data_IF_701528814924
#
_entry.id   IF_701528814924
#
_cell.length_a   1.000
_cell.length_b   1.000
_cell.length_c   1.000
_cell.angle_alpha   90.00
_cell.angle_beta   90.00
_cell.angle_gamma   90.00
#
_symmetry.space_group_name_H-M   'P 1'
#
loop_
_entity.id
_entity.type
_entity.pdbx_description
1 polymer ?
#
# COMPACT_ATOMS: atom_id res chain seq x y z
N UNK A 1 18.41 5.73 8.49
CA UNK A 1 16.69 5.94 8.09
C UNK A 1 16.43 5.61 6.49
N UNK A 2 17.46 6.73 5.53
CA UNK A 2 16.85 6.19 4.01
C UNK A 2 17.00 4.73 3.59
N UNK A 3 18.67 4.26 3.77
CA UNK A 3 18.55 2.67 3.47
C UNK A 3 17.22 2.15 3.89
N UNK A 4 16.84 2.20 5.39
CA UNK A 4 15.64 1.45 6.12
C UNK A 4 14.63 1.45 5.03
N UNK A 5 14.51 2.91 4.99
CA UNK A 5 12.84 2.93 3.67
C UNK A 5 13.36 2.39 2.74
N UNK A 6 14.26 2.49 2.12
CA UNK A 6 14.39 1.92 0.66
C UNK A 6 14.39 -0.13 1.09
N UNK A 7 14.72 -0.29 2.13
CA UNK A 7 14.68 -1.61 2.38
C UNK A 7 13.47 -2.00 2.59
N UNK A 8 12.62 -1.59 3.26
CA UNK A 8 11.12 -1.51 3.47
C UNK A 8 10.09 -1.52 2.37
N UNK A 9 10.89 -0.44 1.33
CA UNK A 9 9.85 -0.31 -0.21
C UNK A 9 10.05 -1.20 -0.87
N UNK A 10 11.46 -2.03 -1.16
CA UNK A 10 11.94 -3.07 -1.73
C UNK A 10 10.72 -4.25 -1.35
N UNK A 11 10.86 -4.32 0.09
CA UNK A 11 10.43 -5.65 0.81
C UNK A 11 9.05 -5.52 0.54
N UNK A 12 8.40 -4.47 0.65
CA UNK A 12 6.29 -4.77 0.03
C UNK A 12 6.38 -4.88 -0.98
N UNK A 13 7.29 -3.72 -1.96
CA UNK A 13 6.86 -4.55 -3.57
C UNK A 13 7.28 -6.10 -3.74
N UNK A 14 8.23 -6.28 -2.91
CA UNK A 14 8.34 -8.38 -3.16
C UNK A 14 7.61 -9.02 -2.38
N UNK A 15 6.65 -8.47 -1.58
CA UNK A 15 5.64 -9.15 -1.23
C UNK A 15 4.44 -8.77 -2.15
N UNK A 16 4.34 -8.02 -2.70
CA UNK A 16 3.17 -7.70 -3.65
C UNK A 16 3.48 -8.46 -4.96
N UNK A 17 4.79 -8.54 -5.51
CA UNK A 17 4.92 -9.01 -7.21
C UNK A 17 4.85 -10.50 -6.55
N UNK A 18 4.98 -11.18 -5.16
CA UNK A 18 5.00 -12.59 -4.92
C UNK A 18 3.61 -12.62 -5.04
N UNK A 19 2.42 -11.95 -4.30
CA UNK A 19 0.54 -12.09 -4.47
C UNK A 19 0.45 -11.96 -5.74
N UNK A 20 1.24 -10.94 -6.43
CA UNK A 20 0.93 -11.06 -8.04
C UNK A 20 0.90 -11.97 -8.49
N UNK A 21 1.98 -13.04 -8.33
CA UNK A 21 2.43 -14.26 -9.23
C UNK A 21 1.31 -15.48 -8.81
N UNK A 22 1.27 -15.57 -7.21
CA UNK A 22 0.18 -16.46 -6.73
C UNK A 22 -1.19 -16.09 -7.22
N UNK A 23 -1.48 -14.81 -7.13
CA UNK A 23 -3.04 -14.47 -7.88
C UNK A 23 -3.22 -15.32 -9.32
N UNK A 24 -2.20 -14.50 -10.23
CA UNK A 24 -2.51 -15.10 -11.71
C UNK A 24 -2.14 -16.67 -11.55
N UNK A 25 -1.34 -17.60 -10.99
CA UNK A 25 -1.25 -19.29 -11.29
C UNK A 25 -2.68 -19.60 -10.57
N UNK A 26 -3.64 -18.96 -9.85
CA UNK A 26 -4.38 -19.48 -9.11
C UNK A 26 -6.04 -18.70 -9.57
N UNK A 27 -5.69 -17.59 -10.71
CA UNK A 27 -7.26 -17.11 -11.30
C UNK A 27 -8.02 -18.19 -11.89
N UNK A 28 -8.32 -19.01 -12.01
CA UNK A 28 -9.24 -19.96 -12.98
C UNK A 28 -10.05 -20.60 -11.77
N UNK A 29 -9.99 -20.35 -10.05
CA UNK A 29 -10.25 -21.15 -9.30
C UNK A 29 -11.38 -20.21 -8.40
N UNK A 30 -11.53 -18.66 -8.80
CA UNK A 30 -12.21 -17.59 -7.84
C UNK A 30 -13.43 -17.64 -8.93
N UNK A 31 -15.10 -17.56 -8.25
CA UNK A 31 -16.17 -16.70 -8.19
C UNK A 31 -15.98 -15.40 -8.57
N UNK A 32 -16.52 -14.50 -9.26
CA UNK A 32 -16.81 -13.04 -9.59
C UNK A 32 -16.37 -12.68 -8.17
N UNK A 33 -17.51 -12.63 -7.20
CA UNK A 33 -17.60 -11.87 -5.79
C UNK A 33 -15.50 -11.95 -4.98
N UNK A 34 -15.37 -13.19 -4.78
CA UNK A 34 -14.34 -13.52 -4.41
C UNK A 34 -13.08 -12.81 -4.82
N UNK A 35 -12.88 -13.04 -6.12
CA UNK A 35 -12.09 -12.07 -7.10
C UNK A 35 -11.60 -10.80 -7.06
N UNK A 36 -13.11 -10.09 -6.41
CA UNK A 36 -13.42 -9.13 -6.14
C UNK A 36 -12.55 -8.21 -5.54
N UNK A 37 -12.94 -9.34 -3.99
CA UNK A 37 -12.77 -8.76 -2.42
C UNK A 37 -11.36 -9.04 -2.32
N UNK A 38 -10.60 -9.85 -2.96
CA UNK A 38 -8.88 -10.10 -2.76
C UNK A 38 -8.44 -9.36 -3.64
N UNK A 39 -8.55 -9.05 -4.79
CA UNK A 39 -8.22 -7.60 -5.90
C UNK A 39 -8.40 -6.49 -4.79
N UNK A 40 -9.56 -6.06 -4.23
CA UNK A 40 -9.88 -4.49 -3.43
C UNK A 40 -8.49 -4.79 -2.54
N UNK A 41 -8.32 -5.58 -1.23
CA UNK A 41 -7.37 -5.86 -0.15
C UNK A 41 -5.94 -6.06 -0.55
N UNK A 42 -5.75 -6.51 -1.45
CA UNK A 42 -4.10 -6.76 -2.08
C UNK A 42 -3.84 -4.96 -2.21
N UNK A 43 -4.77 -4.90 -3.44
CA UNK A 43 -4.04 -3.17 -4.03
C UNK A 43 -4.63 -2.05 -2.85
N UNK A 44 -5.43 -2.17 -2.24
CA UNK A 44 -5.77 -1.57 -1.25
C UNK A 44 -4.60 -1.36 -0.11
N UNK A 45 -3.92 -2.40 0.42
CA UNK A 45 -2.92 -2.50 1.33
C UNK A 45 -1.89 -2.03 1.20
N UNK A 46 -1.24 -3.00 -0.19
CA UNK A 46 0.28 -2.64 -0.88
C UNK A 46 0.32 -0.98 -0.77
N UNK A 47 -0.75 -0.70 -1.63
CA UNK A 47 -1.05 0.89 -2.12
C UNK A 47 -0.78 1.91 -0.44
N UNK A 48 -1.54 2.07 0.02
CA UNK A 48 -1.05 1.91 1.18
C UNK A 48 0.16 2.10 1.87
N UNK A 49 0.82 0.92 2.24
CA UNK A 49 2.51 0.56 2.73
C UNK A 49 3.21 1.58 1.68
N UNK A 50 2.83 1.44 0.43
CA UNK A 50 3.96 1.78 -0.73
C UNK A 50 3.97 3.49 -0.42
N UNK A 51 2.62 4.10 -0.85
CA UNK A 51 2.02 5.69 -0.86
C UNK A 51 2.56 6.25 0.84
N UNK A 52 2.78 5.58 2.13
CA UNK A 52 3.13 6.01 3.04
C UNK A 52 4.90 6.14 3.23
N UNK A 53 5.56 4.78 2.32
CA UNK A 53 6.84 4.60 2.46
C UNK A 53 7.48 6.35 1.23
N UNK A 54 6.98 5.78 -0.24
CA UNK A 54 7.19 6.81 -1.08
C UNK A 54 7.57 8.57 -0.16
N UNK A 55 5.98 8.51 0.65
CA UNK A 55 6.25 10.17 1.04
C UNK A 55 7.25 9.83 2.14
N UNK A 56 7.85 9.32 2.88
CA UNK A 56 8.96 9.26 3.99
C UNK A 56 9.74 9.83 3.06
N UNK A 57 10.87 8.91 2.13
CA UNK A 57 11.63 9.28 1.26
C UNK A 57 11.63 10.56 0.49
N UNK A 58 10.93 10.91 0.46
CA UNK A 58 10.73 12.48 -0.49
C UNK A 58 10.71 13.86 0.37
N UNK A 59 11.58 14.75 0.25
CA UNK A 59 11.08 16.13 0.44
C UNK A 59 10.45 17.03 -0.19
N UNK A 60 9.82 16.75 -1.49
CA UNK A 60 9.85 17.69 -2.29
C UNK A 60 7.92 17.60 -1.66
N UNK A 61 7.57 18.45 -2.45
CA UNK A 61 5.86 19.12 -2.47
C UNK A 61 4.86 18.30 -2.29
N UNK A 62 4.23 18.07 -1.38
CA UNK A 62 3.68 17.00 -1.11
C UNK A 62 2.13 16.65 -2.30
N UNK A 63 1.58 17.94 -2.79
CA UNK A 63 0.82 17.62 -4.36
C UNK A 63 1.59 16.76 -5.45
N UNK A 64 3.04 17.16 -5.50
CA UNK A 64 3.63 16.17 -6.68
C UNK A 64 3.70 15.00 -6.26
N UNK A 65 3.99 14.35 -5.01
CA UNK A 65 4.48 13.40 -4.48
C UNK A 65 2.97 12.22 -4.18
N UNK A 66 1.96 12.91 -3.92
CA UNK A 66 0.72 12.48 -3.95
C UNK A 66 -0.10 12.30 -4.95
N UNK A 67 0.52 13.25 -6.90
CA UNK A 67 -0.01 12.92 -8.03
C UNK A 67 0.75 11.34 -8.14
N UNK A 68 1.76 11.54 -8.47
CA UNK A 68 2.79 10.35 -8.37
C UNK A 68 2.52 9.24 -7.66
N UNK A 69 1.95 8.74 -6.49
CA UNK A 69 1.81 7.93 -5.98
C UNK A 69 0.33 7.74 -5.88
N UNK A 70 -0.70 8.37 -6.50
CA UNK A 70 -2.26 8.69 -7.29
C UNK A 70 -2.10 8.01 -8.34
N UNK A 71 -0.85 7.63 -9.50
CA UNK A 71 -0.24 7.27 -10.36
C UNK A 71 0.12 5.83 -10.42
N UNK A 72 0.73 5.44 -9.20
CA UNK A 72 1.58 4.13 -9.23
C UNK A 72 0.38 3.45 -8.36
N UNK A 73 0.19 3.82 -7.82
CA UNK A 73 -1.47 3.00 -6.70
C UNK A 73 -2.41 2.66 -7.97
N UNK A 74 -2.94 3.69 -8.57
CA UNK A 74 -3.86 3.21 -9.42
C UNK A 74 -3.24 1.95 -10.74
N UNK A 75 -1.84 2.42 -10.75
CA UNK A 75 -1.65 1.05 -11.87
C UNK A 75 -1.73 -0.02 -11.39
N UNK A 76 -0.81 -0.09 -9.69
CA UNK A 76 -1.26 -1.52 -9.03
C UNK A 76 -2.49 -1.96 -8.78
N UNK A 77 -3.46 -1.20 -8.38
CA UNK A 77 -5.00 -1.30 -8.25
C UNK A 77 -5.65 -2.01 -10.20
N UNK A 78 -5.18 -1.46 -10.96
CA UNK A 78 -5.59 -1.88 -12.35
C UNK A 78 -5.14 -3.34 -12.58
N UNK A 79 -3.81 -3.09 -12.24
CA UNK A 79 -3.06 -4.68 -12.72
C UNK A 79 -2.91 -5.65 -11.64
N UNK A 80 -3.44 -5.82 -10.23
CA UNK A 80 -3.95 -6.65 -9.64
C UNK A 80 -5.72 -6.91 -9.68
N UNK A 81 -6.78 -5.75 -10.41
CA UNK A 81 -8.03 -6.37 -10.24
C UNK A 81 -8.09 -6.77 -11.86
N UNK A 82 -7.23 -6.63 -12.68
CA UNK A 82 -7.43 -7.20 -14.27
C UNK A 82 -7.20 -8.75 -14.50
N UNK A 83 -6.88 -9.60 -13.06
CA UNK A 83 -6.68 -10.74 -13.60
C UNK A 83 -7.95 -11.47 -13.58
N UNK A 84 -9.06 -10.98 -12.74
CA UNK A 84 -10.39 -11.34 -12.79
C UNK A 84 -11.44 -10.84 -13.98
N UNK A 85 -12.10 -10.09 -13.90
CA UNK A 85 -13.10 -9.19 -14.80
C UNK A 85 -13.06 -7.53 -14.46
N UNK A 86 -13.84 -7.32 -15.52
CA UNK A 86 -14.12 -5.71 -15.56
C UNK A 86 -14.43 -4.74 -14.16
N UNK A 87 -15.20 -5.49 -13.10
CA UNK A 87 -15.89 -5.25 -11.94
C UNK A 87 -14.58 -5.34 -11.25
N UNK A 88 -14.07 -6.31 -11.06
CA UNK A 88 -12.84 -6.55 -9.94
C UNK A 88 -11.76 -5.11 -10.64
N UNK A 89 -11.28 -5.01 -11.76
CA UNK A 89 -10.79 -4.00 -12.39
C UNK A 89 -11.28 -2.69 -11.66
N UNK A 90 -12.23 -2.05 -11.92
CA UNK A 90 -13.16 -0.93 -11.49
C UNK A 90 -12.74 -0.67 -9.70
N UNK A 91 -13.07 -2.47 -8.78
CA UNK A 91 -12.77 -1.74 -7.57
C UNK A 91 -11.69 -1.83 -7.20
N UNK A 92 -10.40 -2.36 -7.74
CA UNK A 92 -9.00 -2.67 -7.66
C UNK A 92 -8.43 -1.19 -7.71
N UNK A 93 -9.04 -0.42 -8.91
CA UNK A 93 -8.62 0.70 -9.27
C UNK A 93 -9.05 1.82 -8.17
N UNK A 94 -10.27 1.70 -7.34
CA UNK A 94 -10.81 2.74 -6.68
C UNK A 94 -10.19 2.54 -5.18
N UNK A 95 -9.86 1.18 -5.12
CA UNK A 95 -9.33 0.66 -3.43
C UNK A 95 -8.00 1.02 -3.47
N UNK A 96 -7.32 0.20 -4.86
CA UNK A 96 -5.78 1.06 -4.68
C UNK A 96 -5.43 2.54 -4.81
N UNK A 97 -6.02 3.28 -5.74
CA UNK A 97 -6.12 4.94 -5.08
C UNK A 97 -6.07 5.39 -4.01
N UNK A 98 -7.18 4.85 -3.61
CA UNK A 98 -8.06 5.40 -2.25
C UNK A 98 -6.44 5.00 -1.04
N UNK A 99 -6.09 3.42 -1.17
CA UNK A 99 -4.94 3.01 -0.14
C UNK A 99 -4.04 3.69 -0.28
N UNK A 100 -3.44 4.61 -1.67
CA UNK A 100 -2.49 5.20 -1.94
C UNK A 100 -2.63 6.77 -1.35
N UNK A 101 -3.51 7.03 -1.69
CA UNK A 101 -3.76 8.37 -0.97
C UNK A 101 -3.82 8.74 0.96
N UNK A 102 -4.70 7.25 1.17
CA UNK A 102 -4.50 7.53 2.93
C UNK A 102 -2.95 6.86 3.26
N UNK A 103 -2.25 6.06 2.48
CA UNK A 103 -0.92 6.10 2.61
C UNK A 103 0.28 7.42 3.30
N UNK A 104 -0.51 7.77 1.57
CA UNK A 104 0.41 9.46 1.80
C UNK A 104 -0.14 10.64 2.86
N UNK A 105 -1.42 10.50 2.83
CA UNK A 105 -1.70 11.62 4.18
C UNK A 105 -1.41 11.14 5.46
N UNK A 106 -1.37 9.89 5.73
CA UNK A 106 -0.42 9.46 7.13
C UNK A 106 0.34 9.46 7.04
N UNK A 107 1.66 9.54 5.91
CA UNK A 107 2.77 9.89 5.77
C UNK A 107 3.57 11.37 6.09
N UNK A 108 2.08 12.41 6.02
CA UNK A 108 2.58 13.59 5.58
C UNK A 108 2.66 14.27 7.07
N UNK A 109 1.41 13.49 7.85
CA UNK A 109 0.83 13.93 9.35
C UNK A 109 1.84 13.20 10.20
N UNK A 110 2.84 11.98 9.65
CA UNK A 110 3.62 11.69 10.60
C UNK A 110 5.25 12.49 10.36
N UNK A 111 4.99 13.28 9.03
CA UNK A 111 6.46 13.92 8.92
C UNK A 111 5.99 15.33 9.79
N UNK A 112 4.50 16.07 9.77
CA UNK A 112 4.42 17.13 10.31
C UNK A 112 3.49 17.01 10.95
N UNK A 113 3.13 16.35 12.50
CA UNK A 113 1.97 16.48 13.02
C UNK A 113 1.20 17.94 13.64
N UNK A 114 1.46 18.92 13.58
CA UNK A 114 0.71 20.12 13.25
C UNK A 114 -0.02 20.03 12.28
N UNK A 115 -0.24 19.20 11.21
CA UNK A 115 -1.56 19.31 10.19
C UNK A 115 -2.15 18.80 10.98
N UNK A 116 -2.23 18.12 12.13
CA UNK A 116 -3.71 17.51 13.16
C UNK A 116 -4.19 18.40 14.08
N UNK A 117 -3.09 19.51 14.48
CA UNK A 117 -2.93 20.45 15.80
C UNK A 117 -2.43 19.22 16.77
N UNK A 118 -1.52 18.52 16.56
CA UNK A 118 -0.83 17.62 17.73
C UNK A 118 0.58 18.81 17.81
N UNK A 119 0.72 18.09 19.20
CA UNK A 119 1.99 18.65 19.91
C UNK A 119 2.93 18.36 19.10
N UNK A 120 3.92 19.67 18.65
CA UNK A 120 4.66 19.69 17.68
C UNK A 120 5.92 19.16 18.66
N UNK A 121 6.40 17.72 18.78
CA UNK A 121 7.42 16.73 19.33
C UNK A 121 8.79 16.86 18.59
N UNK A 122 9.61 16.76 19.03
CA UNK A 122 11.48 17.15 18.69
C UNK A 122 11.40 16.19 17.26
N UNK A 123 12.56 16.65 16.52
CA UNK A 123 12.98 16.05 15.39
C UNK A 123 13.19 14.22 15.64
N UNK A 124 14.00 14.23 16.88
CA UNK A 124 14.01 12.98 17.29
C UNK A 124 12.63 12.07 17.17
N UNK A 125 11.28 12.10 17.89
CA UNK A 125 10.38 11.30 17.92
C UNK A 125 9.75 10.90 17.20
N UNK A 126 9.96 12.39 15.83
CA UNK A 126 9.51 12.07 14.36
C UNK A 126 9.81 11.02 13.73
N UNK A 127 11.63 11.17 13.68
CA UNK A 127 12.01 9.86 13.26
C UNK A 127 11.94 8.43 13.42
N UNK A 128 11.85 8.36 15.09
CA UNK A 128 11.21 7.08 15.50
C UNK A 128 9.57 6.95 15.37
N UNK A 129 8.70 7.54 15.11
CA UNK A 129 7.35 7.27 14.64
C UNK A 129 7.67 6.79 13.20
N UNK A 130 7.98 7.76 12.25
CA UNK A 130 8.33 6.65 11.21
C UNK A 130 8.89 5.44 11.10
N UNK A 131 10.02 5.01 11.21
CA UNK A 131 10.20 3.84 11.33
C UNK A 131 9.60 2.85 12.32
N UNK A 132 8.72 2.81 13.37
CA UNK A 132 7.46 2.25 14.31
C UNK A 132 6.42 2.02 12.74
N UNK A 133 5.76 3.12 12.24
CA UNK A 133 4.86 3.19 11.39
C UNK A 133 4.94 1.95 10.09
N UNK A 134 6.05 2.64 9.84
CA UNK A 134 6.44 1.45 8.41
C UNK A 134 6.69 0.53 8.45
N UNK A 135 7.54 -0.19 9.85
CA UNK A 135 7.18 -1.54 10.35
C UNK A 135 5.36 -1.96 10.34
N UNK A 136 4.95 -1.48 11.00
CA UNK A 136 3.59 -1.62 11.14
C UNK A 136 3.12 -2.07 10.02
N UNK A 137 3.39 -1.02 8.90
CA UNK A 137 2.70 -1.36 7.64
C UNK A 137 3.29 -2.71 6.77
N UNK A 138 4.46 -3.00 6.95
CA UNK A 138 5.03 -4.11 6.64
C UNK A 138 4.06 -5.05 7.10
N UNK A 139 3.62 -5.08 8.44
CA UNK A 139 3.31 -6.34 9.53
C UNK A 139 1.88 -6.36 8.61
N UNK A 140 1.13 -5.00 8.27
CA UNK A 140 0.05 -5.44 7.92
C UNK A 140 0.09 -5.71 6.30
N UNK A 141 1.17 -5.60 5.82
CA UNK A 141 1.21 -6.35 4.40
C UNK A 141 1.64 -8.03 4.24
N UNK A 142 1.82 -8.23 5.32
CA UNK A 142 2.86 -9.70 5.72
C UNK A 142 0.81 -10.52 5.81
N UNK A 143 0.48 -9.79 6.53
CA UNK A 143 -1.06 -10.55 7.50
C UNK A 143 -1.67 -10.51 6.21
N UNK A 144 -1.77 -9.14 5.42
CA UNK A 144 -3.08 -9.56 4.38
C UNK A 144 -2.14 -10.33 3.45
N UNK A 145 -1.41 -10.55 3.04
CA UNK A 145 -0.87 -11.50 2.34
C UNK A 145 -1.21 -12.90 2.82
N UNK A 146 -0.78 -13.22 3.70
CA UNK A 146 -1.16 -14.41 4.51
C UNK A 146 -2.67 -14.96 4.75
N UNK A 147 -3.25 -13.91 5.16
CA UNK A 147 -5.19 -14.11 4.85
C UNK A 147 -5.25 -14.31 3.49
N UNK A 148 -5.02 -13.64 2.08
CA UNK A 148 -5.13 -13.92 0.48
C UNK A 148 -4.84 -15.29 0.03
N UNK A 149 -3.51 -15.47 0.88
CA UNK A 149 -2.69 -16.91 0.15
C UNK A 149 -3.72 -18.25 1.35
N UNK A 150 -4.13 -17.88 2.36
CA UNK A 150 -4.93 -18.89 3.01
C UNK A 150 -6.36 -18.92 2.00
N UNK A 151 -7.25 -17.91 1.80
CA UNK A 151 -8.05 -17.82 0.67
C UNK A 151 -7.75 -18.60 -0.55
N UNK A 152 -6.54 -18.94 -0.78
CA UNK A 152 -6.31 -19.94 -2.20
C UNK A 152 -5.95 -21.31 -2.05
N UNK A 153 -6.25 -21.86 -0.68
CA UNK A 153 -6.43 -23.07 -0.11
C UNK A 153 -7.67 -23.54 0.09
N UNK A 154 -8.50 -22.73 0.43
CA UNK A 154 -10.18 -23.06 1.42
C UNK A 154 -10.97 -22.99 -0.54
#
# INVERSE_FOLDING_TARGET
MLFFLYGVLILNGLIGAFLYIMMHKKRKIFSDRYGMIMAMCASGVLSFALGMVIEFLNKNNFTVITILVLVISGTLGITFGALVKFQSLLSGFFQGTVGGVMGTMFGAVMKNPSLCNLPSESLYTVEQSMVIFSLFSTVLVIVTASLLLYSFRV
#
